data_IF_107896618839
#
_entry.id   IF_107896618839
#
_cell.length_a   1.000
_cell.length_b   1.000
_cell.length_c   1.000
_cell.angle_alpha   90.00
_cell.angle_beta   90.00
_cell.angle_gamma   90.00
#
_symmetry.space_group_name_H-M   'P 1'
#
loop_
_entity.id
_entity.type
_entity.pdbx_description
1 polymer ?
#
# COMPACT_ATOMS: atom_id res chain seq x y z
N UNK A 1 18.74 -13.56 18.64
CA UNK A 1 19.38 -13.29 16.81
C UNK A 1 18.00 -14.57 16.20
N UNK A 2 17.37 -14.60 15.24
CA UNK A 2 17.21 -15.73 14.57
C UNK A 2 18.12 -16.22 13.37
N UNK A 3 18.14 -17.28 13.79
CA UNK A 3 19.20 -18.05 12.29
C UNK A 3 19.20 -17.63 11.17
N UNK A 4 19.65 -17.13 10.34
CA UNK A 4 19.45 -16.95 8.73
C UNK A 4 18.67 -18.06 8.35
N UNK A 5 17.81 -17.68 7.20
CA UNK A 5 17.05 -18.68 6.82
C UNK A 5 18.39 -19.57 5.60
N UNK A 6 18.25 -20.86 5.51
CA UNK A 6 19.04 -21.78 4.36
C UNK A 6 18.52 -21.42 2.64
N UNK A 7 17.21 -20.70 2.98
CA UNK A 7 16.98 -20.72 1.41
C UNK A 7 16.83 -19.18 0.91
N UNK A 8 17.09 -19.24 -0.02
CA UNK A 8 16.59 -18.10 -1.04
C UNK A 8 15.41 -17.24 -1.15
N UNK A 9 14.69 -15.79 -1.01
CA UNK A 9 13.52 -15.86 -1.55
C UNK A 9 12.79 -16.57 -2.44
N UNK A 10 13.96 -16.67 -3.74
CA UNK A 10 13.30 -17.63 -4.85
C UNK A 10 13.00 -19.12 -4.61
N UNK A 11 13.89 -19.48 -3.74
CA UNK A 11 13.00 -20.88 -3.72
C UNK A 11 12.07 -21.13 -2.42
N UNK A 12 12.01 -20.12 -1.34
CA UNK A 12 10.58 -19.53 -1.16
C UNK A 12 9.65 -19.92 -1.38
N UNK A 13 9.57 -19.13 -2.82
CA UNK A 13 8.39 -18.49 -3.74
C UNK A 13 8.16 -19.73 -4.26
N UNK A 14 9.44 -20.99 -5.04
CA UNK A 14 8.78 -22.06 -5.41
C UNK A 14 8.14 -23.15 -4.97
N UNK A 15 8.79 -22.96 -3.46
CA UNK A 15 8.12 -23.91 -2.00
C UNK A 15 6.43 -23.52 -2.26
N UNK A 16 6.17 -22.30 -2.03
CA UNK A 16 5.14 -21.99 -1.92
C UNK A 16 4.24 -22.34 -3.11
N UNK A 17 4.69 -22.08 -4.30
CA UNK A 17 3.76 -22.72 -5.53
C UNK A 17 3.52 -23.81 -5.33
N UNK A 18 4.68 -24.52 -5.19
CA UNK A 18 4.52 -26.29 -4.98
C UNK A 18 3.20 -26.50 -4.25
N UNK A 19 3.36 -26.26 -3.07
CA UNK A 19 2.66 -26.26 -1.62
C UNK A 19 0.99 -25.62 -2.30
N UNK A 20 1.01 -24.73 -2.85
CA UNK A 20 -0.30 -24.50 -3.42
C UNK A 20 -0.75 -25.35 -4.93
N UNK A 21 -0.23 -25.92 -5.31
CA UNK A 21 -0.27 -27.19 -6.54
C UNK A 21 -0.63 -28.45 -5.86
N UNK A 22 -0.65 -28.22 -4.24
CA UNK A 22 -1.05 -29.62 -3.55
C UNK A 22 0.36 -30.55 -2.95
N UNK A 23 1.24 -30.06 -3.25
CA UNK A 23 2.34 -31.20 -3.38
C UNK A 23 2.66 -31.02 -1.37
N UNK A 24 3.25 -32.31 -1.31
CA UNK A 24 3.40 -32.43 0.27
C UNK A 24 4.50 -31.61 1.25
N UNK A 25 3.77 -30.97 1.79
CA UNK A 25 5.15 -30.17 2.39
C UNK A 25 6.61 -30.79 3.32
N UNK A 26 6.10 -31.68 3.97
CA UNK A 26 6.98 -33.08 4.31
C UNK A 26 7.99 -33.39 3.26
N UNK A 27 7.42 -33.50 2.26
CA UNK A 27 8.32 -33.89 0.63
C UNK A 27 9.01 -32.91 0.41
N UNK A 28 8.74 -31.90 0.28
CA UNK A 28 9.43 -30.34 0.10
C UNK A 28 10.14 -30.24 0.72
N UNK A 29 9.86 -30.48 2.45
CA UNK A 29 11.32 -30.18 3.52
C UNK A 29 12.16 -31.23 3.41
N UNK A 30 12.20 -32.25 2.98
CA UNK A 30 13.27 -33.22 2.55
C UNK A 30 14.17 -32.99 1.50
N UNK A 31 13.26 -32.45 0.56
CA UNK A 31 14.06 -32.12 -1.03
C UNK A 31 14.92 -30.75 -0.59
N UNK A 32 14.62 -30.05 0.33
CA UNK A 32 15.00 -28.62 0.22
C UNK A 32 16.31 -28.74 2.04
N UNK A 33 16.34 -30.12 2.20
CA UNK A 33 17.16 -29.72 3.64
C UNK A 33 16.80 -28.84 4.72
N UNK A 34 15.60 -28.50 4.72
CA UNK A 34 15.16 -27.68 6.00
C UNK A 34 13.69 -28.63 6.61
N UNK A 35 13.24 -28.08 8.16
CA UNK A 35 12.65 -28.71 8.47
C UNK A 35 10.86 -28.37 8.53
N UNK A 36 9.91 -29.70 8.42
CA UNK A 36 9.00 -29.06 7.96
C UNK A 36 8.07 -28.20 8.36
N UNK A 37 8.59 -27.67 10.14
CA UNK A 37 7.68 -26.76 11.00
C UNK A 37 7.79 -25.47 10.17
N UNK A 38 9.38 -25.46 9.39
CA UNK A 38 10.06 -23.95 8.82
C UNK A 38 8.85 -23.56 7.73
N UNK A 39 9.03 -24.32 6.70
CA UNK A 39 7.81 -24.73 5.49
C UNK A 39 6.26 -24.23 6.06
N UNK A 40 5.65 -25.20 7.21
CA UNK A 40 4.56 -24.28 7.74
C UNK A 40 4.59 -23.11 8.48
N UNK A 41 5.47 -22.74 8.75
CA UNK A 41 5.40 -21.21 9.79
C UNK A 41 5.34 -20.31 8.49
N UNK A 42 6.71 -20.40 7.63
CA UNK A 42 6.27 -19.35 6.65
C UNK A 42 5.27 -19.54 5.16
N UNK A 43 5.10 -20.68 4.71
CA UNK A 43 4.44 -20.42 3.53
C UNK A 43 2.81 -20.73 3.81
N UNK A 44 2.56 -21.20 5.30
CA UNK A 44 0.89 -21.66 5.50
C UNK A 44 -0.05 -20.31 5.14
N UNK A 45 0.47 -19.62 6.22
CA UNK A 45 -0.45 -18.02 6.11
C UNK A 45 -0.08 -17.47 4.59
N UNK A 46 0.34 -17.43 4.26
CA UNK A 46 0.97 -17.35 3.11
C UNK A 46 -0.30 -17.97 2.16
N UNK A 47 -0.14 -18.88 1.73
CA UNK A 47 -1.31 -19.98 1.03
C UNK A 47 -2.70 -19.87 1.26
N UNK A 48 -2.74 -19.67 2.95
CA UNK A 48 -4.32 -19.70 3.22
C UNK A 48 -4.86 -17.94 2.14
N UNK A 49 -3.82 -17.02 2.39
CA UNK A 49 -3.90 -15.64 1.99
C UNK A 49 -4.54 -15.55 0.39
N UNK A 50 -3.41 -16.43 -0.50
CA UNK A 50 -4.11 -17.28 -1.68
C UNK A 50 -4.91 -17.87 -2.11
N UNK A 51 -5.34 -18.56 -1.25
CA UNK A 51 -6.63 -19.67 -1.47
C UNK A 51 -7.89 -18.74 -1.21
N UNK A 52 -7.95 -17.96 0.06
CA UNK A 52 -8.53 -16.61 0.08
C UNK A 52 -9.14 -16.07 -1.02
N UNK A 53 -7.93 -15.34 -1.21
CA UNK A 53 -8.50 -14.83 -2.37
C UNK A 53 -8.63 -15.02 -4.10
N UNK A 54 -8.32 -16.31 -4.17
CA UNK A 54 -8.77 -17.36 -5.44
C UNK A 54 -10.33 -17.68 -5.11
N UNK A 55 -10.91 -17.96 -3.62
CA UNK A 55 -12.21 -18.21 -3.60
C UNK A 55 -12.86 -16.80 -3.78
N UNK A 56 -12.97 -15.45 -3.75
CA UNK A 56 -13.17 -14.44 -3.69
C UNK A 56 -13.52 -14.33 -5.20
N UNK A 57 -12.13 -14.37 -6.14
CA UNK A 57 -12.46 -14.41 -7.49
C UNK A 57 -13.14 -15.21 -8.13
N UNK A 58 -13.73 -16.46 -7.81
CA UNK A 58 -14.20 -17.30 -8.47
C UNK A 58 -15.44 -17.10 -7.85
N UNK A 59 -15.99 -16.53 -6.53
CA UNK A 59 -16.90 -16.36 -6.26
C UNK A 59 -17.68 -14.84 -7.17
N UNK A 60 -16.95 -14.21 -7.36
CA UNK A 60 -17.21 -12.84 -8.14
C UNK A 60 -17.21 -13.10 -9.02
N UNK A 61 -16.74 -14.13 -10.27
CA UNK A 61 -17.05 -14.70 -11.77
C UNK A 61 -18.38 -15.19 -11.70
N UNK A 62 -18.61 -16.08 -10.79
CA UNK A 62 -19.31 -16.64 -10.47
C UNK A 62 -21.10 -15.87 -10.36
N UNK A 63 -21.03 -14.76 -9.57
CA UNK A 63 -22.05 -13.57 -9.44
C UNK A 63 -22.13 -12.77 -10.71
N UNK A 64 -21.01 -12.22 -11.09
CA UNK A 64 -21.29 -11.60 -12.82
C UNK A 64 -22.01 -12.34 -13.42
N UNK A 65 -21.06 -13.67 -13.93
CA UNK A 65 -22.29 -14.68 -14.79
C UNK A 65 -23.92 -14.93 -15.01
N UNK A 66 -24.36 -14.41 -13.49
CA UNK A 66 -26.04 -14.43 -12.86
C UNK A 66 -26.44 -13.43 -13.38
N UNK A 67 -25.66 -12.17 -13.80
CA UNK A 67 -26.53 -10.87 -14.63
C UNK A 67 -26.55 -11.46 -16.36
N UNK A 68 -27.24 -10.48 -16.96
CA UNK A 68 -27.95 -10.38 -17.70
C UNK A 68 -26.19 -9.59 -18.46
N UNK A 69 -26.36 -9.48 -19.73
CA UNK A 69 -24.72 -9.23 -20.39
C UNK A 69 -24.73 -7.72 -20.37
N UNK A 70 -25.62 -6.83 -20.62
CA UNK A 70 -25.23 -5.37 -20.42
C UNK A 70 -25.29 -5.15 -18.82
N UNK A 71 -25.55 -5.76 -17.53
CA UNK A 71 -25.15 -5.31 -16.59
C UNK A 71 -23.35 -6.47 -16.63
N UNK A 72 -23.17 -7.33 -16.79
CA UNK A 72 -22.05 -7.58 -16.37
C UNK A 72 -20.76 -6.67 -17.07
N UNK A 73 -21.03 -6.19 -18.54
CA UNK A 73 -20.13 -4.77 -19.25
C UNK A 73 -20.31 -3.92 -17.82
N UNK A 74 -21.19 -3.44 -17.56
CA UNK A 74 -21.57 -2.78 -16.39
C UNK A 74 -20.98 -2.89 -15.41
N UNK A 75 -20.62 -3.75 -14.74
CA UNK A 75 -19.96 -4.33 -13.66
C UNK A 75 -18.48 -4.38 -13.72
N UNK A 76 -18.19 -4.97 -15.02
CA UNK A 76 -16.35 -4.84 -15.51
C UNK A 76 -16.23 -3.66 -15.00
N UNK A 77 -17.24 -2.78 -16.09
CA UNK A 77 -16.21 -0.91 -16.24
C UNK A 77 -16.19 -0.71 -15.02
N UNK A 78 -17.22 -0.81 -14.15
CA UNK A 78 -16.95 -0.11 -12.62
C UNK A 78 -16.15 -0.78 -12.01
N UNK A 79 -15.90 -1.60 -12.06
CA UNK A 79 -14.56 -2.80 -11.58
C UNK A 79 -13.18 -1.98 -11.50
N UNK A 80 -12.90 -2.00 -13.46
CA UNK A 80 -11.92 -1.09 -14.19
C UNK A 80 -11.60 0.15 -13.26
N UNK A 81 -12.84 1.19 -13.44
CA UNK A 81 -12.50 2.13 -12.83
C UNK A 81 -12.41 2.73 -11.13
N UNK A 82 -12.89 1.85 -10.16
CA UNK A 82 -12.75 1.86 -9.05
C UNK A 82 -11.30 1.16 -9.03
N UNK A 83 -10.68 0.51 -9.48
CA UNK A 83 -9.02 0.00 -9.55
C UNK A 83 -8.56 1.25 -9.56
N UNK A 84 -8.59 1.89 -10.99
CA UNK A 84 -7.82 3.20 -11.81
C UNK A 84 -7.86 4.46 -10.68
N UNK A 85 -8.93 4.38 -9.99
CA UNK A 85 -8.71 5.22 -9.09
C UNK A 85 -8.35 5.02 -8.28
N UNK A 86 -8.23 3.65 -7.23
CA UNK A 86 -7.14 3.39 -6.17
C UNK A 86 -6.05 3.93 -6.53
N UNK A 87 -5.02 3.00 -8.14
CA UNK A 87 -3.80 3.51 -8.41
C UNK A 87 -3.68 5.00 -8.19
N UNK A 88 -4.98 5.69 -8.49
CA UNK A 88 -4.10 7.05 -9.07
C UNK A 88 -4.36 7.68 -7.68
N UNK A 89 -4.76 7.33 -6.93
CA UNK A 89 -4.66 7.99 -5.34
C UNK A 89 -3.80 7.69 -4.57
N UNK A 90 -3.25 6.30 -5.29
CA UNK A 90 -1.72 5.51 -4.32
C UNK A 90 -0.89 6.74 -4.81
N UNK A 91 -0.57 6.62 -6.51
CA UNK A 91 0.21 7.56 -7.37
C UNK A 91 0.37 8.49 -6.82
N UNK A 92 -0.66 9.45 -6.61
CA UNK A 92 -0.69 10.86 -6.28
C UNK A 92 -0.16 11.29 -4.49
N UNK A 93 -0.69 10.05 -3.35
CA UNK A 93 0.00 10.27 -2.57
C UNK A 93 1.77 9.85 -2.24
N UNK A 94 1.78 9.20 -3.21
CA UNK A 94 3.27 8.67 -3.28
C UNK A 94 3.73 10.13 -3.53
N UNK A 95 3.40 11.00 -4.91
CA UNK A 95 4.13 12.50 -5.61
C UNK A 95 4.28 13.15 -4.59
N UNK A 96 2.93 13.44 -3.47
CA UNK A 96 3.01 14.46 -3.00
C UNK A 96 3.90 14.35 -1.64
N UNK A 97 4.36 13.12 -1.35
CA UNK A 97 5.17 12.78 -0.22
C UNK A 97 6.85 12.50 -0.81
N UNK A 98 7.13 12.74 -2.25
CA UNK A 98 8.45 12.77 -2.63
C UNK A 98 8.80 14.39 -3.07
N UNK A 99 7.09 15.01 -3.16
CA UNK A 99 7.50 16.46 -3.38
C UNK A 99 7.53 16.98 -1.66
N UNK A 100 6.97 16.55 -0.64
CA UNK A 100 7.53 17.17 0.66
C UNK A 100 8.69 16.39 0.91
N UNK A 101 9.39 15.44 0.89
CA UNK A 101 10.87 15.09 1.18
C UNK A 101 11.70 16.40 0.23
N UNK A 102 11.59 16.85 -0.92
CA UNK A 102 12.11 17.68 -2.24
C UNK A 102 12.49 19.25 -1.27
N UNK A 103 11.17 19.18 -0.68
CA UNK A 103 11.02 20.50 -0.05
C UNK A 103 11.91 20.88 1.11
N UNK A 104 11.42 20.17 1.78
CA UNK A 104 12.41 19.65 3.18
C UNK A 104 14.08 19.57 2.76
N UNK A 105 14.53 19.17 1.74
CA UNK A 105 16.37 19.03 1.44
C UNK A 105 15.78 20.39 0.85
N UNK A 106 15.24 20.98 0.28
CA UNK A 106 15.49 22.39 0.10
C UNK A 106 15.38 23.84 1.12
N UNK A 107 14.78 23.45 1.84
CA UNK A 107 14.21 23.92 3.01
C UNK A 107 16.02 23.79 4.07
N UNK A 108 16.48 22.77 4.01
CA UNK A 108 17.49 22.84 5.03
C UNK A 108 19.06 23.32 4.53
N UNK A 109 19.11 23.08 3.12
CA UNK A 109 20.04 24.12 2.30
C UNK A 109 19.86 25.57 2.68
N UNK A 110 18.50 26.24 2.50
CA UNK A 110 18.41 27.49 3.25
C UNK A 110 18.73 27.75 3.95
N UNK A 111 18.99 27.17 4.91
CA UNK A 111 18.83 27.27 6.37
C UNK A 111 20.75 27.58 6.76
N UNK A 112 21.69 26.91 5.44
CA UNK A 112 23.11 27.55 5.47
C UNK A 112 23.06 28.67 5.09
N UNK A 113 22.24 29.39 4.39
CA UNK A 113 22.38 30.51 4.05
C UNK A 113 21.53 31.37 5.08
N UNK A 114 20.65 31.01 6.15
CA UNK A 114 20.43 31.75 7.29
C UNK A 114 21.45 31.57 8.58
N UNK A 115 22.04 30.62 8.49
CA UNK A 115 23.25 30.76 9.60
C UNK A 115 24.66 31.06 9.30
N UNK A 116 25.01 31.59 7.85
CA UNK A 116 25.93 32.62 7.15
C UNK A 116 25.40 33.83 7.42
N UNK A 117 24.45 34.21 7.52
CA UNK A 117 23.81 35.46 7.63
C UNK A 117 23.94 35.73 8.73
N UNK A 118 23.29 34.85 9.99
CA UNK A 118 23.74 35.21 11.65
C UNK A 118 24.93 35.21 11.98
N UNK A 119 26.24 34.31 11.41
CA UNK A 119 27.10 34.61 11.44
C UNK A 119 27.54 36.03 11.29
N UNK A 120 27.35 36.52 10.43
CA UNK A 120 28.20 37.79 9.38
C UNK A 120 27.28 39.16 10.00
N UNK A 121 26.32 38.56 10.94
CA UNK A 121 25.31 39.49 12.24
C UNK A 121 24.42 40.97 11.07
N UNK A 122 24.18 39.77 9.79
CA UNK A 122 23.45 40.45 8.80
C UNK A 122 21.89 39.80 9.17
N UNK A 123 21.22 40.48 9.81
CA UNK A 123 19.71 40.54 10.78
C UNK A 123 19.02 40.58 9.38
N UNK A 124 18.94 41.33 8.65
CA UNK A 124 17.79 41.38 7.08
C UNK A 124 17.85 40.18 6.60
N UNK A 125 19.29 39.92 6.30
CA UNK A 125 18.85 38.34 5.67
C UNK A 125 18.50 37.45 6.47
N UNK A 126 19.01 37.04 7.38
CA UNK A 126 18.99 36.36 8.38
C UNK A 126 17.12 36.09 8.33
N UNK A 127 16.61 37.41 8.90
CA UNK A 127 14.87 37.37 9.04
C UNK A 127 14.49 36.72 7.43
N UNK A 128 15.07 37.28 6.37
CA UNK A 128 13.86 36.89 4.92
C UNK A 128 14.78 35.36 4.65
N UNK A 129 15.39 34.78 5.13
CA UNK A 129 15.67 33.70 4.71
C UNK A 129 14.90 32.74 6.12
N UNK A 130 15.20 33.40 7.08
CA UNK A 130 14.24 32.09 7.95
C UNK A 130 12.68 32.32 7.13
N UNK A 131 12.09 33.49 6.78
CA UNK A 131 10.92 33.85 6.36
C UNK A 131 10.59 32.78 4.89
N UNK A 132 11.62 32.53 4.06
CA UNK A 132 11.91 31.40 3.50
C UNK A 132 11.65 30.28 3.64
N UNK A 133 12.39 29.77 4.40
CA UNK A 133 12.73 28.57 5.25
C UNK A 133 11.06 28.14 5.54
N UNK A 134 10.44 29.05 6.54
CA UNK A 134 9.50 28.63 7.35
C UNK A 134 8.38 28.20 6.07
N UNK A 135 8.31 29.36 5.23
CA UNK A 135 6.78 29.19 3.71
C UNK A 135 7.49 27.66 3.19
N UNK A 136 8.62 27.11 2.97
CA UNK A 136 9.04 26.45 2.01
C UNK A 136 8.72 24.94 2.86
N UNK A 137 8.57 24.65 4.39
CA UNK A 137 8.47 24.16 5.27
C UNK A 137 6.59 23.77 5.49
N UNK A 138 6.15 24.57 5.32
CA UNK A 138 4.79 24.65 5.68
C UNK A 138 4.23 24.10 4.36
N UNK A 139 4.66 24.40 2.79
CA UNK A 139 4.16 23.86 2.11
C UNK A 139 4.25 22.18 1.85
N UNK A 140 5.98 21.94 2.34
CA UNK A 140 6.29 20.44 2.76
C UNK A 140 5.18 20.20 3.74
N UNK A 141 4.82 20.58 4.56
CA UNK A 141 3.70 19.90 5.41
C UNK A 141 2.93 19.69 5.20
N UNK A 142 1.91 20.55 4.09
CA UNK A 142 0.68 20.65 3.87
C UNK A 142 0.81 19.27 2.79
N UNK A 143 1.54 19.63 1.38
CA UNK A 143 1.82 18.44 0.65
C UNK A 143 2.13 16.57 1.35
N UNK A 144 2.61 16.62 2.46
CA UNK A 144 2.72 15.49 3.17
C UNK A 144 1.30 15.03 4.35
N UNK A 145 0.90 16.13 4.91
CA UNK A 145 -0.05 15.62 5.33
C UNK A 145 -1.64 15.43 4.11
N UNK A 146 -1.60 16.06 3.08
CA UNK A 146 -2.28 15.83 1.81
C UNK A 146 -2.26 14.19 1.22
N UNK A 147 -0.69 13.90 1.20
CA UNK A 147 -0.54 12.53 0.52
C UNK A 147 -0.83 11.38 2.06
N UNK A 148 -0.68 11.98 3.37
CA UNK A 148 -1.69 10.60 4.11
C UNK A 148 -2.84 10.64 3.78
N UNK A 149 -3.39 12.07 3.98
CA UNK A 149 -5.05 11.85 3.96
C UNK A 149 -5.31 10.84 2.63
N UNK A 150 -4.50 11.41 1.22
CA UNK A 150 -4.84 10.27 0.02
C UNK A 150 -4.95 8.72 0.21
N UNK A 151 -3.54 8.56 0.85
CA UNK A 151 -3.40 7.11 1.31
C UNK A 151 -4.56 6.81 2.04
N UNK A 152 -4.38 7.27 3.15
CA UNK A 152 -5.99 6.87 4.55
C UNK A 152 -7.12 6.68 3.63
N UNK A 153 -7.38 7.03 2.96
CA UNK A 153 -8.99 7.53 1.97
C UNK A 153 -8.54 6.16 1.24
N UNK A 154 -7.86 5.89 0.38
CA UNK A 154 -7.27 4.71 -0.45
C UNK A 154 -7.36 3.30 0.15
N UNK A 155 -6.84 3.55 1.37
CA UNK A 155 -6.80 1.91 2.19
C UNK A 155 -8.28 2.24 2.88
N UNK A 156 -9.09 2.94 3.30
CA UNK A 156 -10.50 2.88 3.30
C UNK A 156 -11.31 2.35 2.40
N UNK A 157 -11.19 2.82 1.15
CA UNK A 157 -11.81 2.60 0.53
C UNK A 157 -11.77 0.97 0.05
N UNK A 158 -10.36 0.89 0.25
CA UNK A 158 -10.26 -0.66 -0.61
C UNK A 158 -10.80 -1.94 0.89
N UNK A 159 -10.56 -1.90 2.32
CA UNK A 159 -11.02 -2.21 3.04
C UNK A 159 -12.87 -2.55 3.14
N UNK A 160 -13.14 -1.33 2.48
CA UNK A 160 -14.48 -0.64 2.45
C UNK A 160 -15.10 -2.43 1.12
N UNK A 161 -14.34 -1.98 0.21
CA UNK A 161 -14.89 -3.04 -0.98
C UNK A 161 -14.46 -4.38 -0.45
N UNK A 162 -13.98 -4.65 0.42
CA UNK A 162 -13.11 -6.29 0.46
C UNK A 162 -14.22 -6.64 2.06
N UNK A 163 -14.97 -6.03 2.31
CA UNK A 163 -15.83 -6.46 3.69
C UNK A 163 -16.82 -7.02 3.08
N UNK A 164 -17.18 -8.56 3.39
CA UNK A 164 -18.07 -9.50 3.33
C UNK A 164 -19.63 -8.55 2.71
N UNK A 165 -20.33 -9.66 1.86
CA UNK A 165 -21.37 -8.47 1.53
C UNK A 165 -22.45 -9.02 2.45
N UNK A 166 -22.43 -9.33 3.65
CA UNK A 166 -23.38 -9.70 4.84
C UNK A 166 -22.85 -8.45 5.39
N UNK A 167 -21.56 -7.32 5.73
CA UNK A 167 -21.38 -6.63 6.48
C UNK A 167 -21.24 -5.21 5.80
N UNK A 168 -21.72 -5.37 4.58
CA UNK A 168 -21.65 -4.27 3.82
C UNK A 168 -22.97 -3.65 3.80
N UNK A 169 -23.22 -1.71 4.21
CA UNK A 169 -24.61 -1.17 4.12
C UNK A 169 -25.34 -1.54 3.17
N UNK A 170 -26.80 -2.09 2.99
CA UNK A 170 -27.44 -2.45 2.18
C UNK A 170 -28.39 -1.39 1.43
N UNK A 171 -28.90 -0.38 2.40
CA UNK A 171 -29.65 1.14 1.83
C UNK A 171 -28.74 2.41 2.32
N UNK A 172 -29.25 3.28 1.85
CA UNK A 172 -28.62 4.84 2.02
C UNK A 172 -28.79 5.18 3.76
N UNK A 173 -29.70 4.72 4.13
CA UNK A 173 -30.58 4.60 5.58
C UNK A 173 -29.01 3.81 6.32
N UNK A 174 -28.88 3.14 6.05
CA UNK A 174 -27.54 2.60 7.12
C UNK A 174 -25.84 2.64 6.97
N UNK A 175 -25.70 3.94 5.98
CA UNK A 175 -24.48 4.77 6.24
C UNK A 175 -25.25 6.46 7.38
N UNK A 176 -26.00 6.42 8.09
CA UNK A 176 -26.37 7.84 8.17
C UNK A 176 -27.09 6.99 9.88
N UNK A 177 -26.68 5.94 10.43
CA UNK A 177 -26.99 5.66 11.59
C UNK A 177 -25.87 4.90 12.12
#
# INVERSE_FOLDING_TARGET
MARPSKLTDKQWQEITDRVLNGESKRSLAKEYGIAESSIREKVSAQCEEIKNVAHQLVAAECAVKKLNLPAQVSAHNLASKLMSMSYNMADTGNKGAAIASRLSTIAEKHMGFVETAAYDNNLESMMEGVKTVNAIMRTANESSALAVDLLKANKEAVDSMNKPQDERPKTLNDFYS
#
